data_IF_460959485922
#
_entry.id   IF_460959485922
#
_cell.length_a   1.000
_cell.length_b   1.000
_cell.length_c   1.000
_cell.angle_alpha   90.00
_cell.angle_beta   90.00
_cell.angle_gamma   90.00
#
_symmetry.space_group_name_H-M   'P 1'
#
loop_
_entity.id
_entity.type
_entity.pdbx_description
1 polymer ?
#
# COMPACT_ATOMS: atom_id res chain seq x y z
N UNK A 1 21.44 10.38 12.96
CA UNK A 1 20.32 11.39 12.06
C UNK A 1 18.90 10.39 12.28
N UNK A 2 18.39 10.30 13.51
CA UNK A 2 17.17 9.07 13.68
C UNK A 2 15.71 9.37 12.80
N UNK A 3 15.97 8.63 11.67
CA UNK A 3 15.03 9.00 10.62
C UNK A 3 13.47 8.60 11.41
N UNK A 4 12.82 9.96 11.26
CA UNK A 4 11.26 9.77 11.66
C UNK A 4 10.05 9.20 11.06
N UNK A 5 9.27 8.37 11.60
CA UNK A 5 8.94 7.20 10.33
C UNK A 5 7.26 7.40 10.82
N UNK A 6 6.57 8.35 9.93
CA UNK A 6 5.05 8.24 9.93
C UNK A 6 4.75 6.88 9.40
N UNK A 7 3.34 6.50 10.76
CA UNK A 7 2.50 5.47 10.41
C UNK A 7 1.25 5.61 9.87
N UNK A 8 0.72 5.21 8.98
CA UNK A 8 -0.84 5.17 9.21
C UNK A 8 -1.12 3.79 8.21
N UNK A 9 -3.25 3.76 8.54
CA UNK A 9 -3.31 2.86 8.52
C UNK A 9 -5.18 2.88 7.83
N UNK A 10 -5.35 1.73 6.80
CA UNK A 10 -6.60 1.95 7.03
C UNK A 10 -7.36 0.48 6.33
N UNK A 11 -8.60 0.13 6.72
CA UNK A 11 -9.32 -1.21 6.60
C UNK A 11 -10.43 -0.67 5.63
N UNK A 12 -10.20 -1.77 4.61
CA UNK A 12 -11.30 -1.20 3.29
C UNK A 12 -12.01 -2.64 2.92
N UNK A 13 -13.50 -2.14 3.73
CA UNK A 13 -14.36 -3.67 3.59
C UNK A 13 -14.60 -3.89 2.43
N UNK A 14 -13.83 -5.35 2.19
CA UNK A 14 -13.63 -6.39 1.53
C UNK A 14 -14.59 -7.45 1.49
N UNK A 15 -15.39 -8.43 0.37
CA UNK A 15 -14.80 -10.44 0.50
C UNK A 15 -13.68 -10.49 -0.82
N UNK A 16 -12.99 -9.70 -0.95
CA UNK A 16 -12.66 -9.64 -2.45
C UNK A 16 -10.95 -9.55 -2.14
N UNK A 17 -10.61 -9.30 -0.60
CA UNK A 17 -8.67 -8.67 0.20
C UNK A 17 -7.98 -9.65 -0.51
N UNK A 18 -7.84 -11.02 -0.25
CA UNK A 18 -7.17 -11.32 -1.10
C UNK A 18 -6.75 -11.34 -2.38
N UNK A 19 -7.88 -11.43 -3.05
CA UNK A 19 -7.52 -11.30 -4.53
C UNK A 19 -7.22 -9.86 -5.04
N UNK A 20 -7.32 -8.72 -3.98
CA UNK A 20 -7.16 -7.65 -3.99
C UNK A 20 -5.39 -7.19 -3.77
N UNK A 21 -5.28 -8.04 -2.91
CA UNK A 21 -3.33 -7.97 -2.08
C UNK A 21 -2.57 -8.43 -3.38
N UNK A 22 -3.14 -10.62 -4.16
CA UNK A 22 -2.81 -10.85 -5.27
C UNK A 22 -1.87 -9.45 -5.99
N UNK A 23 -3.36 -8.84 -6.84
CA UNK A 23 -3.24 -8.46 -7.72
C UNK A 23 -1.82 -7.03 -7.49
N UNK A 24 -2.52 -6.38 -6.54
CA UNK A 24 -1.74 -5.31 -6.06
C UNK A 24 -0.02 -5.24 -6.49
N UNK A 25 0.38 -6.99 -5.28
CA UNK A 25 1.65 -7.15 -5.51
C UNK A 25 2.13 -7.61 -6.30
N UNK A 26 1.57 -8.15 -7.56
CA UNK A 26 1.38 -8.90 -8.78
C UNK A 26 2.12 -7.71 -10.00
N UNK A 27 1.17 -6.66 -9.51
CA UNK A 27 1.55 -5.07 -10.48
C UNK A 27 2.55 -4.46 -10.21
N UNK A 28 3.11 -4.44 -9.05
CA UNK A 28 4.36 -3.34 -8.22
C UNK A 28 5.18 -4.30 -8.22
N UNK A 29 5.72 -5.56 -7.93
CA UNK A 29 6.55 -6.21 -8.47
C UNK A 29 7.70 -5.99 -9.62
N UNK A 30 6.86 -5.49 -10.77
CA UNK A 30 7.70 -5.03 -12.24
C UNK A 30 8.49 -3.81 -11.96
N UNK A 31 8.37 -2.79 -10.51
CA UNK A 31 8.89 -1.86 -10.25
C UNK A 31 9.68 -1.69 -8.58
N UNK A 32 8.88 -2.45 -7.81
CA UNK A 32 9.37 -2.61 -6.81
C UNK A 32 9.84 -3.89 -6.14
N UNK A 33 10.59 -3.65 -4.66
CA UNK A 33 10.60 -5.14 -3.99
C UNK A 33 9.04 -5.41 -3.28
N UNK A 34 9.21 -6.92 -3.63
CA UNK A 34 7.56 -7.07 -2.77
C UNK A 34 8.09 -8.37 -2.46
N UNK A 35 7.38 -8.54 -1.34
CA UNK A 35 7.43 -9.98 -0.45
C UNK A 35 6.18 -10.56 -0.43
N UNK A 36 5.83 -11.44 -0.67
CA UNK A 36 3.97 -12.27 -0.38
C UNK A 36 4.23 -13.55 0.11
N UNK A 37 3.52 -13.65 1.02
CA UNK A 37 2.82 -14.42 1.82
C UNK A 37 1.59 -15.12 1.73
N UNK A 38 1.06 -16.23 2.22
CA UNK A 38 -0.68 -16.50 2.12
C UNK A 38 -1.62 -15.58 3.11
N UNK A 39 -2.09 -14.53 2.51
CA UNK A 39 -3.19 -13.76 2.77
C UNK A 39 -1.94 -12.40 3.17
N UNK A 40 -0.72 -12.25 2.79
CA UNK A 40 0.50 -11.06 3.08
C UNK A 40 0.77 -10.56 2.13
N UNK A 41 1.30 -9.19 2.42
CA UNK A 41 1.90 -8.61 1.48
C UNK A 41 2.74 -7.78 2.00
N UNK A 42 4.06 -7.05 1.11
CA UNK A 42 5.24 -6.13 2.13
C UNK A 42 5.71 -5.63 0.41
N UNK A 43 5.51 -4.26 0.42
CA UNK A 43 5.79 -3.83 -0.88
C UNK A 43 6.85 -2.36 -0.14
N UNK A 44 8.71 -2.70 -0.61
CA UNK A 44 9.16 -1.32 -0.42
C UNK A 44 9.30 -0.48 -1.76
N UNK A 45 9.05 0.57 -1.04
CA UNK A 45 9.01 1.88 -2.13
C UNK A 45 10.19 2.57 -1.75
N UNK A 46 10.84 2.65 -2.51
CA UNK A 46 12.58 3.17 -2.50
C UNK A 46 12.56 4.16 -2.47
N UNK A 47 13.69 4.80 -1.89
CA UNK A 47 13.71 6.62 -1.18
C UNK A 47 13.84 7.24 -2.42
N UNK A 48 14.42 7.25 -3.72
CA UNK A 48 14.20 7.24 -5.47
C UNK A 48 13.43 6.96 -5.98
N UNK A 49 12.32 6.15 -5.51
CA UNK A 49 11.06 6.57 -5.96
C UNK A 49 10.30 7.44 -7.00
N UNK A 50 10.34 7.45 -8.28
CA UNK A 50 9.26 8.67 -9.07
C UNK A 50 10.26 9.81 -9.24
N UNK A 51 11.85 9.39 -9.48
CA UNK A 51 13.01 10.79 -9.45
C UNK A 51 12.75 11.78 -8.81
N UNK A 52 11.49 11.29 -7.07
CA UNK A 52 11.82 12.41 -5.90
C UNK A 52 12.81 11.46 -5.01
N UNK A 53 13.20 12.25 -4.37
CA UNK A 53 14.35 11.83 -3.09
C UNK A 53 13.60 12.23 -1.95
N UNK A 54 13.16 11.11 -1.86
CA UNK A 54 12.42 11.13 -0.05
C UNK A 54 13.76 10.63 1.00
N UNK A 55 13.61 11.14 2.12
CA UNK A 55 14.76 11.27 3.31
C UNK A 55 14.80 9.62 3.56
N UNK A 56 13.58 9.02 3.42
CA UNK A 56 13.92 7.10 3.24
C UNK A 56 13.23 6.50 2.18
N UNK A 57 12.93 4.99 2.90
CA UNK A 57 12.06 4.38 2.25
C UNK A 57 10.80 3.92 2.74
N UNK A 58 9.92 3.97 1.95
CA UNK A 58 8.51 3.38 2.59
C UNK A 58 8.02 2.28 2.61
N UNK A 59 7.31 1.95 3.49
CA UNK A 59 6.97 0.13 3.58
C UNK A 59 5.14 0.15 3.32
N UNK A 60 4.64 -0.70 2.59
CA UNK A 60 3.36 -0.92 2.75
C UNK A 60 2.97 -2.46 3.32
N UNK A 61 2.46 -2.53 4.16
CA UNK A 61 1.93 -3.72 4.72
C UNK A 61 0.32 -4.18 4.22
N UNK A 62 0.20 -5.30 3.59
CA UNK A 62 -1.46 -5.33 3.28
C UNK A 62 -1.56 -6.79 4.00
N UNK A 63 -2.30 -7.03 4.65
CA UNK A 63 -3.46 -7.92 5.22
C UNK A 63 -4.34 -9.17 4.60
N UNK A 64 -5.09 -9.66 3.81
CA UNK A 64 -5.93 -10.11 3.66
C UNK A 64 -7.12 -10.38 4.51
N UNK A 65 -7.90 -10.27 4.72
CA UNK A 65 -9.18 -10.33 6.09
C UNK A 65 -10.54 -11.58 5.18
N UNK A 66 -11.09 -11.69 6.18
CA UNK A 66 -12.40 -12.50 5.29
C UNK A 66 -13.11 -11.28 4.93
N UNK A 67 -13.52 -9.82 5.48
CA UNK A 67 -14.45 -9.26 5.39
C UNK A 67 -13.84 -7.80 4.77
N UNK A 68 -12.42 -8.07 5.29
CA UNK A 68 -12.11 -5.96 5.01
C UNK A 68 -10.23 -6.80 4.33
N UNK A 69 -9.41 -5.88 3.87
CA UNK A 69 -8.20 -5.93 3.29
C UNK A 69 -7.82 -4.85 4.35
N UNK A 70 -6.37 -5.15 5.45
CA UNK A 70 -5.99 -4.17 5.99
C UNK A 70 -4.64 -3.70 5.45
N UNK A 71 -4.45 -1.87 5.68
CA UNK A 71 -3.57 -1.47 4.61
C UNK A 71 -2.44 -0.45 5.39
N UNK A 72 -1.23 -0.67 5.99
CA UNK A 72 -0.63 0.00 6.72
C UNK A 72 0.50 0.39 5.94
N UNK A 73 0.93 1.91 5.79
CA UNK A 73 1.77 2.44 5.22
C UNK A 73 2.62 3.09 5.92
N UNK A 74 4.24 2.81 5.91
CA UNK A 74 5.26 3.63 6.83
C UNK A 74 6.20 4.50 5.86
N UNK A 75 6.40 5.95 6.19
CA UNK A 75 6.93 6.66 5.46
C UNK A 75 8.08 7.72 6.36
N UNK A 76 8.50 8.23 5.51
CA UNK A 76 9.94 9.15 6.10
C UNK A 76 9.65 10.40 5.94
N UNK A 77 8.43 11.04 5.44
CA UNK A 77 8.06 12.29 5.86
C UNK A 77 6.18 11.90 5.40
N UNK A 78 5.86 13.46 5.58
CA UNK A 78 4.27 13.41 4.97
C UNK A 78 4.10 13.14 3.76
N UNK A 79 4.92 14.07 2.88
CA UNK A 79 4.63 14.04 1.52
C UNK A 79 5.09 12.67 1.06
N UNK A 80 5.51 11.78 1.19
CA UNK A 80 5.98 10.71 0.57
C UNK A 80 4.95 9.56 1.44
N UNK A 81 4.16 10.09 2.70
CA UNK A 81 2.49 9.44 2.89
C UNK A 81 1.63 9.68 1.87
N UNK A 82 1.68 10.77 2.00
CA UNK A 82 0.44 11.13 1.23
C UNK A 82 0.54 10.56 -0.56
N UNK A 83 1.47 10.78 -1.30
CA UNK A 83 1.89 10.14 -2.35
C UNK A 83 2.21 8.69 -2.30
N UNK A 84 2.04 7.80 -1.46
CA UNK A 84 1.97 6.63 -1.34
C UNK A 84 0.24 6.23 -0.97
N UNK A 85 -0.09 6.86 0.00
CA UNK A 85 -1.64 7.08 -0.01
C UNK A 85 -2.70 6.98 -1.43
N UNK A 86 -2.29 8.21 -2.09
CA UNK A 86 -3.24 8.16 -3.56
C UNK A 86 -2.80 7.07 -4.14
N UNK A 87 -1.23 6.78 -4.47
CA UNK A 87 -0.88 5.23 -5.33
C UNK A 87 -1.94 4.27 -4.81
N UNK A 88 -1.90 4.23 -3.56
CA UNK A 88 -2.51 2.74 -3.32
C UNK A 88 -3.83 2.61 -3.47
N UNK A 89 -4.50 4.12 -3.54
CA UNK A 89 -6.16 4.12 -3.76
C UNK A 89 -6.64 3.79 -4.83
N UNK A 90 -5.44 4.49 -5.82
CA UNK A 90 -5.55 4.48 -7.54
C UNK A 90 -5.59 2.82 -7.74
N UNK A 91 -4.67 1.97 -7.31
CA UNK A 91 -4.15 0.96 -8.11
C UNK A 91 -5.10 0.02 -7.37
N UNK A 92 -5.69 0.26 -6.12
CA UNK A 92 -6.73 -1.18 -5.77
C UNK A 92 -8.06 -0.10 -6.21
N UNK A 93 -8.38 0.81 -6.85
CA UNK A 93 -9.62 1.06 -7.22
C UNK A 93 -9.72 0.63 -8.68
N UNK A 94 -8.69 0.47 -9.11
CA UNK A 94 -8.72 -0.32 -10.84
C UNK A 94 -8.81 -1.79 -10.72
N UNK A 95 -8.40 -2.08 -9.30
CA UNK A 95 -8.45 -3.75 -9.31
C UNK A 95 -9.85 -4.20 -9.01
N UNK A 96 -10.46 -3.54 -8.40
CA UNK A 96 -11.75 -3.18 -7.83
C UNK A 96 -12.90 -3.28 -8.95
N UNK A 97 -12.71 -2.45 -9.93
CA UNK A 97 -13.60 -2.37 -10.69
C UNK A 97 -15.19 -2.07 -10.23
N UNK A 98 -15.82 -3.20 -10.56
CA UNK A 98 -16.53 -3.57 -10.06
C UNK A 98 -17.31 -3.01 -8.57
N UNK A 99 -16.15 -3.57 -7.62
CA UNK A 99 -16.30 -3.10 -6.55
C UNK A 99 -16.29 -1.83 -5.66
N UNK A 100 -15.53 -1.03 -6.82
CA UNK A 100 -15.16 0.35 -6.82
C UNK A 100 -16.29 1.58 -6.70
N UNK A 101 -16.59 2.53 -5.79
CA UNK A 101 -15.07 3.20 -5.35
C UNK A 101 -15.24 2.01 -3.37
N UNK A 102 -13.69 1.50 -3.25
CA UNK A 102 -13.23 1.51 -2.00
C UNK A 102 -13.27 2.29 -1.46
N UNK A 103 -14.00 1.72 0.01
CA UNK A 103 -14.04 2.82 1.06
C UNK A 103 -12.88 3.00 1.67
N UNK A 104 -11.60 3.60 2.08
CA UNK A 104 -10.44 3.91 2.35
C UNK A 104 -9.90 5.45 3.11
N UNK A 105 -10.46 4.85 4.20
CA UNK A 105 -10.37 6.04 5.69
C UNK A 105 -8.76 5.62 6.32
N UNK A 106 -8.68 6.53 6.19
CA UNK A 106 -6.91 6.85 6.36
C UNK A 106 -6.92 7.06 8.10
N UNK A 107 -6.14 6.30 9.47
CA UNK A 107 -5.79 6.74 10.65
C UNK A 107 -4.44 6.71 10.83
#
# INVERSE_FOLDING_TARGET
MTLTVLGSMARIPTAHAPRYLHQLCAHWKQRFRVEQSDGRGIIQIPRDARDEAWPGDGLIFLIAGVVDLEVRIEASCEAQMEAIRQAVARHLGRVALKDAPLAIEWR
#
